data_IF_265972377332
#
_entry.id   IF_265972377332
#
_cell.length_a   1.000
_cell.length_b   1.000
_cell.length_c   1.000
_cell.angle_alpha   90.00
_cell.angle_beta   90.00
_cell.angle_gamma   90.00
#
_symmetry.space_group_name_H-M   'P 1'
#
loop_
_entity.id
_entity.type
_entity.pdbx_description
1 polymer ?
#
# COMPACT_ATOMS: atom_id res chain seq x y z
N UNK A 1 -2.50 20.99 -45.75
CA UNK A 1 -2.80 20.42 -44.43
C UNK A 1 -3.74 20.38 -44.35
N UNK A 2 -4.98 19.37 -44.25
CA UNK A 2 -6.06 19.28 -43.52
C UNK A 2 -5.71 19.27 -41.85
N UNK A 3 -6.81 19.93 -41.42
CA UNK A 3 -7.07 20.28 -39.78
C UNK A 3 -7.81 19.18 -39.39
N UNK A 4 -6.79 18.43 -38.45
CA UNK A 4 -7.55 16.96 -37.46
C UNK A 4 -7.97 17.85 -36.20
N UNK A 5 -9.00 17.56 -36.01
CA UNK A 5 -9.26 17.88 -34.46
C UNK A 5 -9.01 17.56 -33.55
N UNK A 6 -8.88 17.31 -32.20
CA UNK A 6 -8.75 16.47 -31.37
C UNK A 6 -9.98 15.45 -31.29
N UNK A 7 -9.38 14.01 -30.73
CA UNK A 7 -10.68 13.04 -30.89
C UNK A 7 -11.03 13.19 -29.45
N UNK A 8 -12.08 12.57 -28.81
CA UNK A 8 -13.02 12.32 -27.64
C UNK A 8 -13.75 11.17 -27.90
N UNK A 9 -13.69 10.77 -26.67
CA UNK A 9 -14.82 9.44 -27.03
C UNK A 9 -15.49 9.28 -25.28
N UNK A 10 -16.54 9.30 -25.30
CA UNK A 10 -17.22 9.33 -23.94
C UNK A 10 -17.86 8.32 -23.68
N UNK A 11 -17.32 7.38 -22.56
CA UNK A 11 -17.25 5.95 -21.84
C UNK A 11 -18.77 5.73 -21.37
N UNK A 12 -19.33 7.26 -21.57
CA UNK A 12 -20.92 6.59 -21.31
C UNK A 12 -22.37 6.34 -22.22
N UNK A 13 -21.49 7.54 -23.27
CA UNK A 13 -21.96 7.00 -24.44
C UNK A 13 -21.80 6.18 -25.40
N UNK A 14 -20.41 5.08 -25.02
CA UNK A 14 -19.89 3.99 -26.15
C UNK A 14 -20.81 2.71 -25.71
N UNK A 15 -20.89 1.90 -26.28
CA UNK A 15 -21.90 0.73 -26.84
C UNK A 15 -20.95 -0.34 -26.13
N UNK A 16 -19.97 -0.48 -26.74
CA UNK A 16 -18.79 -1.22 -26.43
C UNK A 16 -17.58 -0.37 -25.49
N UNK A 17 -17.53 -0.52 -24.17
CA UNK A 17 -16.57 -0.24 -23.80
C UNK A 17 -14.88 -1.19 -23.55
N UNK A 18 -15.17 -2.45 -24.78
CA UNK A 18 -13.50 -2.95 -24.98
C UNK A 18 -13.46 -2.28 -26.34
N UNK A 19 -13.71 -1.81 -27.05
CA UNK A 19 -13.56 -1.15 -28.62
C UNK A 19 -12.91 0.40 -28.16
N UNK A 20 -13.21 0.99 -26.90
CA UNK A 20 -12.83 2.31 -26.30
C UNK A 20 -11.22 1.93 -25.96
N UNK A 21 -11.27 0.77 -25.12
CA UNK A 21 -10.16 -0.27 -24.42
C UNK A 21 -8.75 -0.24 -25.54
N UNK A 22 -9.42 -0.87 -26.57
CA UNK A 22 -8.42 -1.15 -28.05
C UNK A 22 -8.50 0.02 -28.31
N UNK A 23 -8.89 1.05 -29.04
CA UNK A 23 -8.62 2.26 -29.33
C UNK A 23 -7.93 3.06 -28.86
N UNK A 24 -7.45 3.14 -26.97
CA UNK A 24 -6.61 3.90 -26.59
C UNK A 24 -5.69 2.77 -26.36
N UNK A 25 -5.09 1.74 -26.44
CA UNK A 25 -3.95 0.55 -26.33
C UNK A 25 -3.06 0.97 -28.05
N UNK A 26 -4.28 0.96 -29.17
CA UNK A 26 -3.97 1.34 -30.19
C UNK A 26 -3.07 2.72 -30.80
N UNK A 27 -3.69 3.67 -29.85
CA UNK A 27 -3.04 4.93 -29.76
C UNK A 27 -1.51 5.02 -28.84
N UNK A 28 -1.52 4.44 -27.90
CA UNK A 28 -0.31 3.81 -27.12
C UNK A 28 0.35 3.34 -28.11
N UNK A 29 0.63 2.35 -28.95
CA UNK A 29 1.19 1.26 -29.67
C UNK A 29 1.92 2.13 -30.80
N UNK A 30 0.97 3.31 -31.59
CA UNK A 30 1.63 4.09 -32.42
C UNK A 30 2.54 5.57 -31.97
N UNK A 31 2.64 5.22 -30.80
CA UNK A 31 3.43 6.31 -30.11
C UNK A 31 2.74 7.39 -30.03
N UNK A 32 1.00 7.45 -30.21
CA UNK A 32 0.27 8.81 -29.79
C UNK A 32 0.39 8.86 -27.86
N UNK A 33 0.19 10.15 -27.84
CA UNK A 33 -0.47 10.59 -26.00
C UNK A 33 -2.00 10.52 -26.07
N UNK A 34 -2.45 9.81 -24.85
CA UNK A 34 -3.89 9.82 -24.59
C UNK A 34 -4.32 10.36 -23.62
N UNK A 35 -5.61 11.52 -23.40
CA UNK A 35 -5.67 11.44 -22.16
C UNK A 35 -6.49 11.04 -21.53
N UNK A 36 -6.48 10.44 -20.30
CA UNK A 36 -7.24 9.36 -19.45
C UNK A 36 -7.81 10.20 -18.46
N UNK A 37 -8.79 9.11 -18.05
CA UNK A 37 -9.69 9.32 -16.62
C UNK A 37 -8.64 8.53 -15.70
N UNK A 38 -8.30 9.00 -14.30
CA UNK A 38 -8.42 8.18 -13.28
C UNK A 38 -8.85 8.92 -12.11
N UNK A 39 -9.44 7.89 -11.07
CA UNK A 39 -10.33 7.92 -10.22
C UNK A 39 -10.00 9.28 -9.32
N UNK A 40 -8.52 9.67 -9.00
CA UNK A 40 -8.60 11.60 -8.84
C UNK A 40 -8.60 12.40 -9.37
N UNK A 41 -8.35 12.57 -11.15
CA UNK A 41 -8.28 13.59 -12.38
C UNK A 41 -8.21 12.94 -13.45
N UNK A 42 -7.71 13.71 -14.44
CA UNK A 42 -7.64 13.45 -15.61
C UNK A 42 -5.88 13.92 -15.75
N UNK A 43 -5.67 12.95 -16.53
CA UNK A 43 -4.09 12.93 -16.57
C UNK A 43 -3.43 12.18 -18.10
N UNK A 44 -2.43 12.42 -18.85
CA UNK A 44 -2.16 12.34 -19.77
C UNK A 44 -1.14 10.76 -20.10
N UNK A 45 -1.30 9.83 -20.51
CA UNK A 45 -0.77 8.75 -20.67
C UNK A 45 0.19 8.50 -22.07
N UNK A 46 1.31 8.24 -22.14
CA UNK A 46 2.44 7.84 -22.93
C UNK A 46 2.66 6.04 -23.05
N UNK A 47 2.81 5.73 -24.38
CA UNK A 47 3.86 4.41 -24.15
C UNK A 47 5.46 4.75 -23.59
N UNK A 48 5.96 4.29 -22.80
CA UNK A 48 7.23 4.42 -22.20
C UNK A 48 8.52 3.88 -22.69
N UNK A 49 8.13 3.14 -24.03
CA UNK A 49 8.90 2.56 -25.16
C UNK A 49 9.09 3.42 -26.32
N UNK A 50 8.51 4.59 -26.30
CA UNK A 50 8.30 5.64 -27.87
C UNK A 50 8.80 6.80 -27.12
N UNK A 51 9.79 7.06 -27.64
CA UNK A 51 10.67 8.59 -27.64
C UNK A 51 9.83 9.72 -27.40
N UNK A 52 8.84 9.66 -28.87
CA UNK A 52 8.36 10.68 -29.71
C UNK A 52 7.34 11.41 -28.37
N UNK A 53 6.69 10.15 -27.77
CA UNK A 53 5.47 9.83 -27.16
C UNK A 53 6.04 10.68 -25.74
N UNK A 54 6.55 10.05 -24.85
CA UNK A 54 7.45 10.23 -23.60
C UNK A 54 8.18 11.82 -23.49
N UNK A 55 8.69 12.36 -24.82
CA UNK A 55 8.90 14.05 -24.83
C UNK A 55 7.74 14.80 -24.80
N UNK A 56 6.62 14.35 -25.95
CA UNK A 56 5.38 14.75 -25.49
C UNK A 56 4.47 15.31 -24.40
N UNK A 57 4.25 14.07 -23.82
CA UNK A 57 3.95 13.57 -22.62
C UNK A 57 4.32 14.84 -21.51
N UNK A 58 5.77 14.98 -21.66
CA UNK A 58 6.65 15.66 -20.52
C UNK A 58 6.52 17.17 -20.78
N UNK A 59 6.05 17.51 -21.80
CA UNK A 59 5.42 19.16 -21.94
C UNK A 59 4.03 19.44 -21.20
N UNK A 60 3.31 19.02 -20.56
CA UNK A 60 2.27 18.31 -20.13
C UNK A 60 2.17 19.04 -18.90
N UNK A 61 3.56 18.33 -18.36
CA UNK A 61 4.35 18.41 -16.89
C UNK A 61 5.11 19.64 -16.47
N UNK A 62 5.19 19.97 -15.29
CA UNK A 62 6.03 21.06 -14.97
C UNK A 62 7.32 20.35 -14.65
N UNK A 63 9.01 21.33 -14.88
CA UNK A 63 9.92 20.91 -14.49
C UNK A 63 9.81 20.53 -12.94
N UNK A 64 9.78 19.56 -12.40
CA UNK A 64 10.12 19.60 -10.87
C UNK A 64 11.47 19.04 -10.79
N UNK A 65 12.51 20.11 -10.01
CA UNK A 65 13.65 19.63 -9.41
C UNK A 65 13.69 18.42 -8.02
N UNK A 66 14.82 17.46 -8.30
CA UNK A 66 14.79 16.51 -7.81
C UNK A 66 13.84 15.20 -7.56
N UNK A 67 12.70 15.14 -8.48
CA UNK A 67 11.83 14.11 -8.53
C UNK A 67 11.77 13.59 -10.52
N UNK A 68 11.27 12.45 -10.57
CA UNK A 68 10.83 12.07 -11.61
C UNK A 68 9.99 13.10 -12.80
N UNK A 69 10.06 13.06 -13.88
CA UNK A 69 8.88 14.06 -14.72
C UNK A 69 7.92 13.25 -14.46
N UNK A 70 7.95 12.16 -14.70
CA UNK A 70 6.69 11.29 -15.16
C UNK A 70 6.67 9.99 -14.06
N UNK A 71 5.24 9.59 -14.04
CA UNK A 71 5.20 8.35 -13.34
C UNK A 71 5.12 7.11 -13.95
N UNK A 72 5.71 6.35 -13.87
CA UNK A 72 5.76 4.88 -14.50
C UNK A 72 4.12 4.49 -13.46
N UNK A 73 3.14 3.79 -14.27
CA UNK A 73 1.81 3.30 -13.88
C UNK A 73 2.41 2.06 -14.08
N UNK A 74 2.03 1.17 -12.71
CA UNK A 74 1.96 -0.24 -12.60
C UNK A 74 0.60 -0.72 -12.33
N UNK A 75 0.58 -1.84 -13.03
CA UNK A 75 -1.44 -2.98 -13.12
C UNK A 75 -1.62 -3.29 -11.78
N UNK A 76 -0.46 -3.81 -10.62
CA UNK A 76 -1.41 -3.63 -9.32
C UNK A 76 0.34 -3.90 -8.31
N UNK A 77 0.19 -3.56 -7.43
CA UNK A 77 1.53 -3.66 -6.01
C UNK A 77 1.98 -4.76 -6.53
N UNK A 78 1.98 -5.51 -7.35
CA UNK A 78 2.65 -7.15 -7.74
C UNK A 78 3.74 -6.55 -8.66
N UNK A 79 3.55 -6.09 -9.53
CA UNK A 79 4.29 -5.31 -10.90
C UNK A 79 5.66 -4.32 -9.74
N UNK A 80 5.21 -3.56 -8.70
CA UNK A 80 5.95 -2.65 -8.00
C UNK A 80 7.48 -2.79 -7.95
N UNK A 81 7.64 -4.57 -7.65
CA UNK A 81 9.27 -4.74 -7.48
C UNK A 81 10.00 -5.00 -8.81
N UNK A 82 9.34 -5.19 -10.03
CA UNK A 82 10.08 -5.40 -11.27
C UNK A 82 10.14 -4.11 -11.56
N UNK A 83 10.09 -3.00 -10.99
CA UNK A 83 10.50 -1.46 -11.19
C UNK A 83 10.97 -1.20 -10.18
N UNK A 84 11.17 -1.36 -8.75
CA UNK A 84 11.72 -1.12 -7.43
C UNK A 84 11.87 -2.67 -6.93
N UNK A 85 12.93 -3.03 -7.17
CA UNK A 85 13.41 -4.70 -6.55
C UNK A 85 13.66 -4.61 -4.43
N UNK A 86 14.52 -3.69 -4.31
CA UNK A 86 14.53 -2.72 -3.34
C UNK A 86 13.56 -2.09 -1.88
N UNK A 87 11.85 -2.06 -2.94
CA UNK A 87 11.33 -1.53 -1.73
C UNK A 87 11.46 -1.97 -0.01
N UNK A 88 11.55 -0.69 0.38
CA UNK A 88 11.23 -0.97 2.10
C UNK A 88 10.19 -1.53 2.85
N UNK A 89 10.12 -2.12 3.91
CA UNK A 89 8.58 -2.92 4.47
C UNK A 89 8.01 -1.09 4.58
N UNK A 90 8.06 -0.43 4.82
CA UNK A 90 7.13 0.42 4.71
C UNK A 90 6.69 0.77 3.25
N UNK A 91 7.52 0.85 2.25
CA UNK A 91 6.94 1.21 1.04
C UNK A 91 5.80 -0.35 0.21
N UNK A 92 6.12 -1.28 1.24
CA UNK A 92 5.10 -2.19 0.76
C UNK A 92 4.30 -2.32 1.16
N UNK A 93 3.91 -2.09 3.04
CA UNK A 93 2.58 -1.51 3.54
C UNK A 93 2.26 -0.28 2.72
N UNK A 94 2.49 1.03 1.95
CA UNK A 94 1.98 1.68 1.26
C UNK A 94 1.45 1.00 0.15
N UNK A 95 2.15 0.19 -0.95
CA UNK A 95 1.30 -0.51 -1.31
C UNK A 95 0.29 -1.37 -1.71
N UNK A 96 -0.27 -2.14 -0.27
CA UNK A 96 -0.68 -2.69 -0.31
C UNK A 96 -2.24 -2.69 0.27
N UNK A 97 -2.03 -0.88 0.95
CA UNK A 97 -3.02 -0.52 1.59
C UNK A 97 -3.46 0.60 0.21
N UNK A 98 -2.79 1.56 -0.69
CA UNK A 98 -3.44 2.42 -0.97
C UNK A 98 -3.20 2.12 -2.54
N UNK A 99 -2.73 0.85 -3.41
CA UNK A 99 -2.98 0.18 -4.58
C UNK A 99 -3.43 -0.63 -4.56
N UNK A 100 -4.49 -0.76 -5.39
CA UNK A 100 -4.39 0.82 -6.63
C UNK A 100 -5.23 1.48 -6.45
N UNK A 101 -5.06 2.79 -6.49
CA UNK A 101 -6.06 4.05 -6.06
C UNK A 101 -4.72 5.40 -5.88
N UNK A 102 -5.16 6.32 -5.10
CA UNK A 102 -4.90 7.80 -5.72
C UNK A 102 -3.53 8.07 -4.90
N UNK A 103 -2.40 7.31 -4.61
CA UNK A 103 -1.10 7.25 -3.96
C UNK A 103 -0.13 7.50 -5.29
N UNK A 104 0.93 8.26 -5.05
CA UNK A 104 1.83 7.99 -5.68
C UNK A 104 3.36 7.66 -4.74
N UNK A 105 3.77 6.75 -5.35
CA UNK A 105 5.14 6.62 -4.35
C UNK A 105 6.74 6.94 -4.87
N UNK A 106 7.61 8.08 -4.56
CA UNK A 106 8.56 8.22 -4.76
C UNK A 106 9.45 7.29 -3.90
N UNK A 107 10.48 6.41 -5.14
CA UNK A 107 11.37 5.11 -4.40
C UNK A 107 12.56 5.79 -4.17
N UNK A 108 13.62 5.30 -3.52
CA UNK A 108 14.83 5.79 -3.67
C UNK A 108 15.39 4.17 -3.96
N UNK A 109 15.04 3.93 -5.50
CA UNK A 109 15.21 2.86 -5.58
C UNK A 109 15.37 2.24 -7.37
N UNK A 110 16.95 2.70 -7.88
CA UNK A 110 17.67 2.59 -9.11
C UNK A 110 18.42 1.27 -8.95
N UNK A 111 17.69 0.11 -9.02
CA UNK A 111 18.30 -1.14 -8.71
C UNK A 111 18.70 -1.72 -10.24
N UNK A 112 19.85 -2.17 -10.22
CA UNK A 112 20.54 -2.75 -11.51
C UNK A 112 19.42 -3.78 -12.56
N UNK A 113 18.94 -4.58 -11.66
CA UNK A 113 17.57 -5.38 -12.45
C UNK A 113 16.49 -4.59 -12.58
N UNK A 114 16.08 -3.44 -11.91
CA UNK A 114 14.84 -2.91 -12.04
C UNK A 114 14.62 -3.00 -13.89
N UNK A 115 13.03 -2.98 -14.28
CA UNK A 115 12.46 -2.41 -15.20
C UNK A 115 13.23 -1.27 -15.93
N UNK A 116 13.44 -0.11 -15.01
CA UNK A 116 13.93 0.78 -15.69
C UNK A 116 15.29 1.29 -16.43
N UNK A 117 16.41 -0.04 -16.34
CA UNK A 117 17.27 -0.04 -17.17
C UNK A 117 16.92 -0.62 -18.46
N UNK A 118 15.66 -1.28 -18.97
CA UNK A 118 15.21 -1.75 -19.92
C UNK A 118 14.34 -0.83 -20.85
N UNK A 119 14.42 0.22 -20.62
CA UNK A 119 13.78 1.75 -21.16
C UNK A 119 14.97 2.18 -22.30
N UNK A 120 14.63 2.55 -23.39
CA UNK A 120 15.24 3.20 -23.95
C UNK A 120 15.89 4.45 -23.13
N UNK A 121 17.73 4.46 -23.27
CA UNK A 121 18.42 5.59 -22.96
C UNK A 121 18.19 7.14 -22.91
N UNK A 122 17.32 7.32 -23.95
CA UNK A 122 16.35 8.55 -23.60
C UNK A 122 15.57 8.59 -23.17
N UNK A 123 14.58 7.73 -22.35
CA UNK A 123 13.70 7.76 -22.02
C UNK A 123 14.17 7.55 -20.11
N UNK A 124 14.79 6.88 -20.01
CA UNK A 124 15.37 6.58 -18.51
C UNK A 124 15.31 7.89 -17.82
N UNK A 125 16.10 9.30 -18.25
CA UNK A 125 15.97 10.59 -17.24
C UNK A 125 14.62 11.22 -17.33
N UNK A 126 13.74 10.85 -17.75
CA UNK A 126 11.94 11.36 -17.52
C UNK A 126 11.04 10.54 -16.26
N UNK A 127 11.83 9.29 -15.98
CA UNK A 127 11.45 8.57 -14.86
C UNK A 127 12.62 8.03 -13.75
N UNK A 128 13.67 8.77 -14.31
CA UNK A 128 14.81 8.48 -13.02
C UNK A 128 15.55 9.79 -12.65
N UNK A 129 15.53 9.96 -11.37
CA UNK A 129 15.97 11.18 -11.13
C UNK A 129 16.24 11.04 -9.87
N UNK A 130 17.97 11.43 -9.31
CA UNK A 130 18.60 11.04 -8.21
C UNK A 130 18.91 9.77 -7.98
N UNK A 131 18.44 8.67 -8.57
CA UNK A 131 18.50 7.38 -7.97
C UNK A 131 16.89 7.01 -7.57
N UNK A 132 15.85 7.79 -8.00
CA UNK A 132 14.58 8.04 -7.73
C UNK A 132 13.84 7.51 -8.74
N UNK A 133 12.93 6.85 -8.54
CA UNK A 133 11.67 6.40 -9.16
C UNK A 133 10.27 6.74 -8.81
N UNK A 134 9.80 7.35 -9.42
CA UNK A 134 8.08 7.61 -9.11
C UNK A 134 6.54 6.57 -9.69
N UNK A 135 6.18 5.69 -8.69
CA UNK A 135 5.29 4.19 -9.41
C UNK A 135 4.08 4.63 -9.02
N UNK A 136 2.98 4.86 -9.71
CA UNK A 136 1.55 4.47 -9.04
C UNK A 136 0.64 3.89 -9.85
N UNK A 137 -0.23 2.49 -8.96
CA UNK A 137 -0.96 1.82 -9.97
C UNK A 137 -2.27 2.54 -9.75
N UNK A 138 -2.70 3.26 -10.89
CA UNK A 138 -4.01 3.66 -10.84
C UNK A 138 -5.43 2.63 -10.73
N UNK A 139 -6.71 3.22 -10.05
CA UNK A 139 -7.58 2.85 -9.76
C UNK A 139 -8.45 2.54 -10.63
N UNK A 140 -8.33 3.73 -11.81
CA UNK A 140 -9.56 3.53 -13.31
C UNK A 140 -10.14 2.68 -13.63
N UNK A 141 -10.58 2.27 -13.77
CA UNK A 141 -11.05 0.65 -14.85
C UNK A 141 -10.46 0.51 -16.11
N UNK A 142 -10.82 1.68 -16.70
CA UNK A 142 -10.66 1.85 -18.75
C UNK A 142 -8.98 1.56 -18.02
N UNK A 143 -8.27 2.84 -17.17
CA UNK A 143 -6.99 2.60 -18.03
C UNK A 143 -6.05 1.42 -17.29
N UNK A 144 -6.95 0.81 -16.08
CA UNK A 144 -6.60 -0.81 -16.00
C UNK A 144 -6.40 -2.11 -16.92
N UNK A 145 -8.00 -1.93 -17.62
CA UNK A 145 -7.77 -2.63 -18.66
C UNK A 145 -7.58 -2.85 -20.34
N UNK A 146 -6.78 -0.93 -20.26
CA UNK A 146 -5.56 -0.93 -21.59
C UNK A 146 -4.36 -1.14 -21.02
N UNK A 147 -3.93 -0.77 -19.72
CA UNK A 147 -2.62 -1.46 -19.15
C UNK A 147 -2.16 -2.80 -19.03
N UNK A 148 -3.29 -3.56 -19.13
CA UNK A 148 -3.59 -4.89 -19.10
C UNK A 148 -3.53 -5.76 -20.56
N UNK A 149 -4.21 -4.78 -21.38
CA UNK A 149 -3.85 -4.90 -22.69
C UNK A 149 -2.43 -4.97 -23.64
N UNK A 150 -2.07 -3.88 -23.28
CA UNK A 150 -1.12 -2.77 -24.14
C UNK A 150 0.09 -3.54 -23.16
N UNK A 151 0.84 -4.14 -24.69
CA UNK A 151 2.80 -4.83 -24.39
C UNK A 151 3.74 -3.97 -24.21
N UNK A 152 3.29 -3.02 -23.27
CA UNK A 152 4.46 -2.63 -22.52
C UNK A 152 4.36 -1.30 -21.44
N UNK A 153 5.11 -0.85 -20.89
CA UNK A 153 5.14 -0.01 -19.92
C UNK A 153 4.66 1.37 -20.42
N UNK A 154 3.43 1.83 -19.29
CA UNK A 154 2.79 3.01 -19.76
C UNK A 154 3.33 3.95 -18.75
N UNK A 155 3.94 5.27 -18.61
CA UNK A 155 4.03 6.31 -18.66
C UNK A 155 2.98 7.66 -17.90
N UNK A 156 2.98 8.00 -16.99
CA UNK A 156 1.92 9.16 -17.25
C UNK A 156 2.25 10.68 -16.60
N UNK A 157 2.14 11.49 -17.29
CA UNK A 157 2.31 13.11 -17.10
C UNK A 157 0.91 13.12 -16.12
N UNK A 158 0.96 13.43 -14.71
CA UNK A 158 0.18 13.35 -13.91
C UNK A 158 0.52 15.16 -13.63
N UNK A 159 -0.72 15.61 -13.45
CA UNK A 159 -0.94 17.48 -12.74
C UNK A 159 -0.40 17.44 -11.88
N UNK A 160 0.81 18.09 -11.62
CA UNK A 160 1.58 19.22 -10.52
C UNK A 160 0.53 19.32 -9.53
N UNK A 161 0.76 19.66 -8.17
CA UNK A 161 0.18 19.30 -7.03
C UNK A 161 -0.48 21.27 -6.73
N UNK A 162 0.50 22.07 -7.85
CA UNK A 162 0.44 23.52 -7.63
C UNK A 162 -1.02 23.77 -8.10
N UNK A 163 -1.07 23.05 -9.57
CA UNK A 163 -2.60 23.69 -10.28
C UNK A 163 -3.79 22.95 -9.90
N UNK A 164 -4.90 23.76 -10.26
CA UNK A 164 -6.15 23.06 -10.01
C UNK A 164 -6.04 22.22 -10.94
N UNK A 165 -6.12 20.58 -10.29
CA UNK A 165 -6.27 19.33 -11.10
C UNK A 165 -7.74 19.31 -12.24
N UNK A 166 -6.99 18.53 -13.75
CA UNK A 166 -8.26 18.78 -14.30
C UNK A 166 -9.45 17.74 -14.09
N UNK A 167 -10.82 17.85 -13.68
CA UNK A 167 -11.66 16.78 -13.28
C UNK A 167 -12.45 16.37 -14.10
N UNK A 168 -12.47 17.36 -15.46
CA UNK A 168 -13.07 16.69 -17.00
C UNK A 168 -12.08 16.80 -17.83
N UNK A 169 -12.71 16.20 -18.52
CA UNK A 169 -11.76 15.95 -20.49
C UNK A 169 -11.53 17.49 -20.65
N UNK A 170 -12.38 18.15 -20.92
CA UNK A 170 -12.94 19.35 -21.07
C UNK A 170 -11.62 20.72 -20.33
N UNK A 171 -11.14 20.17 -19.24
CA UNK A 171 -10.17 20.87 -17.89
C UNK A 171 -8.87 20.37 -18.48
N UNK A 172 -8.98 19.21 -18.89
CA UNK A 172 -7.70 18.56 -19.32
C UNK A 172 -7.19 18.95 -20.72
N UNK A 173 -8.50 19.17 -22.06
CA UNK A 173 -8.19 19.63 -23.16
C UNK A 173 -7.61 21.29 -23.61
N UNK A 174 -8.29 22.07 -22.14
CA UNK A 174 -7.84 23.65 -21.95
C UNK A 174 -6.64 23.45 -21.64
N UNK A 175 -5.58 22.90 -21.17
CA UNK A 175 -3.94 22.44 -20.79
C UNK A 175 -3.40 22.46 -21.67
N UNK A 176 -4.13 21.30 -22.44
CA UNK A 176 -3.04 20.95 -23.56
C UNK A 176 -3.10 21.75 -24.95
N UNK A 177 -4.00 23.12 -25.19
CA UNK A 177 -4.52 23.45 -26.11
C UNK A 177 -3.37 24.42 -27.24
N UNK A 178 -2.44 24.24 -26.72
CA UNK A 178 -1.08 23.97 -28.06
C UNK A 178 -0.61 22.76 -28.81
N UNK A 179 -1.17 22.03 -28.08
CA UNK A 179 -0.53 20.43 -28.92
C UNK A 179 -1.76 19.13 -29.02
N UNK A 180 -2.55 19.66 -29.17
CA UNK A 180 -3.96 18.92 -29.01
C UNK A 180 -4.16 18.21 -30.47
N UNK A 181 -3.68 18.77 -31.70
CA UNK A 181 -4.10 18.63 -32.99
C UNK A 181 -3.97 16.99 -33.77
N UNK A 182 -3.48 15.92 -32.64
CA UNK A 182 -3.49 14.32 -32.64
C UNK A 182 -4.14 13.75 -31.55
N UNK A 183 -4.22 14.64 -30.16
CA UNK A 183 -4.55 13.87 -29.08
C UNK A 183 -5.81 12.79 -29.22
N UNK A 184 -6.22 11.86 -28.44
CA UNK A 184 -7.46 10.61 -28.55
C UNK A 184 -7.42 11.22 -26.70
N UNK A 185 -8.94 11.50 -26.50
CA UNK A 185 -9.34 11.86 -25.00
C UNK A 185 -10.31 10.91 -24.82
N UNK A 186 -10.42 10.57 -23.54
CA UNK A 186 -11.27 9.79 -23.16
C UNK A 186 -11.80 10.23 -21.98
N UNK A 187 -13.44 10.46 -21.98
CA UNK A 187 -14.56 10.98 -21.22
C UNK A 187 -15.03 10.02 -20.04
N UNK A 188 -14.92 10.43 -19.29
CA UNK A 188 -15.48 9.28 -17.79
C UNK A 188 -16.59 10.55 -17.17
N UNK A 189 -16.75 12.07 -17.82
CA UNK A 189 -17.02 13.13 -17.04
C UNK A 189 -16.26 13.54 -15.97
N UNK A 190 -17.15 13.93 -14.71
CA UNK A 190 -16.55 14.59 -13.93
C UNK A 190 -15.66 13.02 -12.56
N UNK A 191 -15.18 13.39 -12.37
CA UNK A 191 -13.47 12.28 -11.45
C UNK A 191 -14.31 12.05 -10.14
N UNK A 192 -14.12 11.53 -9.16
CA UNK A 192 -14.93 11.32 -7.80
C UNK A 192 -14.13 12.16 -7.30
N UNK A 193 -12.78 11.75 -6.47
CA UNK A 193 -12.25 12.57 -5.88
C UNK A 193 -11.85 13.85 -6.00
N UNK A 194 -11.39 13.90 -7.72
CA UNK A 194 -11.53 15.60 -7.83
C UNK A 194 -10.01 16.39 -7.03
N UNK A 195 -9.06 15.85 -6.46
CA UNK A 195 -8.45 16.35 -6.17
C UNK A 195 -6.93 15.82 -6.56
N UNK A 196 -5.59 16.20 -5.82
CA UNK A 196 -4.03 15.79 -6.81
C UNK A 196 -3.59 15.01 -6.17
N UNK A 197 -3.77 13.47 -7.01
CA UNK A 197 -2.67 12.63 -6.60
C UNK A 197 -2.02 12.94 -5.50
N UNK A 198 -1.97 12.20 -3.79
CA UNK A 198 -1.09 12.13 -3.19
C UNK A 198 0.11 11.67 -3.55
N UNK A 199 1.13 12.17 -2.95
CA UNK A 199 2.85 11.90 -3.68
C UNK A 199 3.61 11.97 -2.40
N UNK A 200 3.89 10.63 -2.10
CA UNK A 200 5.23 10.45 -0.78
C UNK A 200 6.40 10.18 -1.37
N UNK A 201 7.27 10.60 -0.85
CA UNK A 201 8.69 9.92 -0.93
C UNK A 201 8.70 9.07 1.00
N UNK A 202 9.48 8.08 0.20
CA UNK A 202 9.91 6.69 1.42
C UNK A 202 11.26 6.95 1.09
N UNK A 203 11.47 7.30 3.15
CA UNK A 203 12.71 7.31 3.55
C UNK A 203 13.11 6.01 4.67
N UNK A 204 14.13 6.28 4.76
CA UNK A 204 14.12 5.37 5.83
C UNK A 204 13.95 4.70 7.39
N UNK A 205 13.25 5.90 7.03
CA UNK A 205 12.72 5.62 8.72
C UNK A 205 11.03 6.65 8.49
N UNK A 206 10.22 6.77 7.73
CA UNK A 206 9.33 7.35 7.42
C UNK A 206 8.93 7.65 5.85
N UNK A 207 8.22 8.32 6.02
CA UNK A 207 7.88 9.27 4.56
C UNK A 207 7.55 10.28 4.99
N UNK A 208 7.69 11.55 3.52
CA UNK A 208 7.30 12.51 3.30
C UNK A 208 6.52 12.97 2.28
N UNK A 209 5.64 13.55 2.78
CA UNK A 209 4.21 14.25 1.74
C UNK A 209 4.82 15.02 1.05
N UNK A 210 5.34 15.00 -0.72
CA UNK A 210 6.14 15.90 -1.56
C UNK A 210 4.50 17.07 -2.21
N UNK A 211 3.37 16.26 -2.25
CA UNK A 211 2.50 16.63 -2.87
C UNK A 211 1.15 16.35 -2.68
N UNK A 212 -0.23 16.82 -2.99
CA UNK A 212 -1.07 16.68 -3.42
C UNK A 212 -2.04 15.85 -1.67
N UNK A 213 -3.44 15.89 -1.52
CA UNK A 213 -4.24 15.48 -0.31
C UNK A 213 -5.32 14.63 -0.43
N UNK A 214 -5.71 13.78 -1.83
CA UNK A 214 -6.00 12.71 -1.29
C UNK A 214 -6.11 11.90 0.39
N UNK A 215 -4.80 11.86 0.67
CA UNK A 215 -4.95 11.55 1.88
C UNK A 215 -4.72 12.45 2.68
N UNK A 216 -5.31 12.70 3.96
CA UNK A 216 -4.62 13.16 5.02
C UNK A 216 -3.01 12.92 5.75
N UNK A 217 -2.64 13.61 6.44
CA UNK A 217 -1.06 12.91 6.64
C UNK A 217 -2.18 12.45 7.71
N UNK A 218 -2.61 12.07 8.97
CA UNK A 218 -3.33 11.01 9.69
C UNK A 218 -3.71 9.90 8.86
N UNK A 219 -4.15 9.79 8.27
CA UNK A 219 -4.24 8.60 7.25
C UNK A 219 -3.22 8.05 6.80
N UNK A 220 -2.15 8.86 6.46
CA UNK A 220 -0.87 8.45 5.75
C UNK A 220 -0.17 7.62 6.62
N UNK A 221 -0.04 8.16 7.97
CA UNK A 221 0.59 7.92 9.25
C UNK A 221 -0.50 6.31 9.67
N UNK A 222 -1.31 6.64 9.60
CA UNK A 222 -1.95 5.28 10.82
C UNK A 222 -1.64 3.99 8.98
N UNK A 223 -1.30 4.32 7.78
CA UNK A 223 -1.05 3.14 7.08
C UNK A 223 0.85 2.98 7.25
N UNK A 224 1.21 4.15 7.32
CA UNK A 224 2.82 3.87 8.03
C UNK A 224 3.23 2.98 9.32
N UNK A 225 2.13 3.08 10.29
CA UNK A 225 2.08 2.22 11.18
C UNK A 225 2.65 0.19 11.04
N UNK A 226 3.47 0.16 11.81
CA UNK A 226 3.54 -1.80 11.21
C UNK A 226 1.80 -2.11 12.56
N UNK A 227 1.64 -2.54 11.82
CA UNK A 227 0.35 -3.30 12.37
C UNK A 227 0.90 -4.46 13.09
N UNK A 228 0.86 -5.55 13.85
CA UNK A 228 1.17 -6.55 14.55
C UNK A 228 -0.23 -7.15 15.10
N UNK A 229 -0.53 -8.67 14.44
CA UNK A 229 -1.76 -9.06 14.82
C UNK A 229 -1.30 -10.46 15.73
N UNK A 230 -2.01 -10.50 16.62
CA UNK A 230 -1.88 -11.72 17.32
C UNK A 230 -3.37 -12.74 17.11
N UNK A 231 -3.19 -14.39 16.72
CA UNK A 231 -4.27 -14.88 16.19
C UNK A 231 -4.35 -16.25 17.08
N UNK A 232 -5.48 -16.45 18.12
CA UNK A 232 -5.40 -17.81 18.31
C UNK A 232 -7.01 -18.29 18.18
N UNK A 233 -7.30 -19.09 18.56
CA UNK A 233 -8.83 -19.83 18.80
C UNK A 233 -10.30 -19.06 19.02
N UNK A 234 -10.48 -18.13 19.90
CA UNK A 234 -11.12 -17.39 20.38
C UNK A 234 -11.22 -16.03 21.26
N UNK A 235 -10.18 -15.82 20.99
CA UNK A 235 -9.36 -14.06 21.47
C UNK A 235 -9.69 -13.91 22.81
N UNK A 236 -9.87 -14.80 23.45
CA UNK A 236 -9.97 -14.79 25.13
C UNK A 236 -8.73 -15.04 26.09
N UNK A 237 -7.69 -15.62 25.75
CA UNK A 237 -6.82 -15.86 26.39
C UNK A 237 -5.59 -16.00 25.63
N UNK A 238 -4.98 -16.71 24.94
CA UNK A 238 -3.61 -16.51 24.65
C UNK A 238 -3.43 -15.20 23.55
N UNK A 239 -4.46 -14.97 22.34
CA UNK A 239 -3.78 -13.49 21.69
C UNK A 239 -4.08 -12.00 22.46
N UNK A 240 -5.06 -12.16 23.37
CA UNK A 240 -5.18 -10.90 24.02
C UNK A 240 -3.95 -10.86 25.21
N UNK A 241 -3.12 -12.02 26.02
CA UNK A 241 -1.99 -11.90 26.71
C UNK A 241 -0.89 -11.62 25.71
N UNK A 242 -0.83 -12.23 24.51
CA UNK A 242 0.28 -11.91 23.39
C UNK A 242 0.58 -10.41 23.00
N UNK A 243 -0.79 -10.11 23.00
CA UNK A 243 -1.12 -7.99 22.45
C UNK A 243 -0.47 -7.41 23.48
N UNK A 244 -0.88 -7.91 25.13
CA UNK A 244 -0.62 -6.94 25.69
C UNK A 244 0.84 -6.72 26.45
N UNK A 245 1.58 -8.34 26.36
CA UNK A 245 3.02 -8.77 26.47
C UNK A 245 3.60 -7.76 25.64
N UNK A 246 3.54 -7.92 24.25
CA UNK A 246 4.02 -7.17 23.24
C UNK A 246 4.53 -5.70 23.68
N UNK A 247 2.65 -5.22 23.80
CA UNK A 247 2.75 -3.40 23.77
C UNK A 247 3.68 -3.51 24.96
N UNK A 248 3.70 -4.10 26.45
CA UNK A 248 4.30 -3.94 27.65
C UNK A 248 6.08 -3.77 26.66
N UNK A 249 6.46 -4.64 26.38
CA UNK A 249 7.90 -4.85 25.98
C UNK A 249 8.49 -4.11 24.60
N UNK A 250 7.46 -3.52 23.56
CA UNK A 250 8.17 -2.44 22.81
C UNK A 250 7.96 -1.33 23.11
N UNK A 251 6.70 -1.05 24.25
CA UNK A 251 6.95 0.49 25.34
C UNK A 251 8.53 0.59 25.94
N UNK A 252 9.00 -0.52 26.36
CA UNK A 252 10.42 -0.55 26.86
C UNK A 252 11.26 -0.30 26.02
N UNK A 253 11.15 -1.29 24.67
CA UNK A 253 12.24 -0.79 24.00
C UNK A 253 12.44 0.56 23.28
N UNK A 254 11.03 1.13 23.31
CA UNK A 254 10.97 2.41 22.74
C UNK A 254 11.08 3.71 23.65
N UNK A 255 11.57 3.13 24.89
CA UNK A 255 11.30 3.84 25.79
C UNK A 255 10.34 4.75 26.01
N UNK A 256 9.16 4.36 25.88
CA UNK A 256 7.76 4.89 25.75
C UNK A 256 6.55 4.54 26.66
N UNK A 257 5.56 4.77 26.78
CA UNK A 257 4.78 4.33 27.88
C UNK A 257 3.78 3.50 26.31
N UNK A 258 2.90 2.08 26.97
CA UNK A 258 2.48 1.04 26.71
C UNK A 258 1.19 2.23 25.41
N UNK A 259 0.51 2.87 25.83
CA UNK A 259 -0.58 3.57 25.15
C UNK A 259 0.18 5.06 24.42
N UNK A 260 1.54 5.02 24.09
CA UNK A 260 2.14 5.75 22.78
C UNK A 260 2.96 5.07 21.77
N UNK A 261 2.79 3.76 22.07
CA UNK A 261 3.83 2.83 20.70
C UNK A 261 3.07 3.40 19.65
N UNK A 262 1.87 3.96 19.33
CA UNK A 262 0.96 4.01 18.45
C UNK A 262 1.50 5.59 17.55
N UNK A 263 2.06 6.46 18.38
CA UNK A 263 2.58 7.36 18.37
C UNK A 263 4.16 7.30 17.60
N UNK A 264 4.12 5.85 17.47
CA UNK A 264 6.16 5.10 17.54
C UNK A 264 6.06 4.70 16.78
N UNK A 265 4.80 4.22 15.80
CA UNK A 265 4.83 3.94 14.64
C UNK A 265 4.33 2.16 14.64
N UNK A 266 4.12 1.93 16.26
CA UNK A 266 3.98 0.51 16.03
C UNK A 266 2.19 0.40 16.46
N UNK A 267 1.17 -0.62 15.83
CA UNK A 267 -0.18 -0.52 16.56
C UNK A 267 0.03 -2.19 16.63
N UNK A 268 -0.94 -2.68 17.43
CA UNK A 268 -0.33 -4.01 18.06
C UNK A 268 -2.25 -4.11 18.36
N UNK A 269 -2.47 -5.43 17.62
CA UNK A 269 -4.26 -6.47 17.56
C UNK A 269 -3.94 -7.43 17.88
N UNK A 270 -5.23 -8.40 18.40
CA UNK A 270 -5.70 -9.77 18.47
C UNK A 270 -6.78 -9.96 18.01
N UNK A 271 -7.16 -11.00 17.63
CA UNK A 271 -8.11 -11.43 17.08
C UNK A 271 -8.02 -13.12 17.52
N UNK A 272 -9.20 -14.11 16.75
CA UNK A 272 -9.93 -14.78 17.28
C UNK A 272 -10.14 -15.65 15.70
N UNK A 273 -10.07 -17.29 15.33
CA UNK A 273 -10.48 -17.54 14.44
C UNK A 273 -12.01 -17.85 14.40
N UNK A 274 -12.65 -18.16 16.08
CA UNK A 274 -14.09 -18.74 16.29
C UNK A 274 -14.19 -17.80 17.14
N UNK A 275 -15.60 -17.67 16.78
CA UNK A 275 -16.71 -17.30 18.04
C UNK A 275 -17.82 -15.85 17.66
N UNK A 276 -17.74 -15.05 18.24
CA UNK A 276 -19.28 -14.42 17.72
C UNK A 276 -18.37 -12.97 18.12
N UNK A 277 -16.93 -12.51 18.83
CA UNK A 277 -16.51 -11.54 19.04
C UNK A 277 -17.25 -10.74 20.33
N UNK A 278 -16.83 -9.96 20.96
CA UNK A 278 -17.84 -8.90 22.23
C UNK A 278 -17.23 -9.35 23.40
N UNK A 279 -16.94 -10.85 23.58
CA UNK A 279 -16.44 -11.54 24.70
C UNK A 279 -14.75 -10.92 25.44
N UNK A 280 -15.29 -10.55 26.90
CA UNK A 280 -13.89 -9.92 27.84
C UNK A 280 -13.08 -10.85 27.56
N UNK A 281 -11.60 -10.73 27.93
CA UNK A 281 -10.38 -11.79 28.12
C UNK A 281 -11.30 -12.68 29.26
N UNK A 282 -10.53 -14.09 29.19
CA UNK A 282 -11.19 -15.08 30.32
C UNK A 282 -10.73 -14.31 31.81
N UNK A 283 -11.53 -14.95 32.92
CA UNK A 283 -11.01 -14.41 34.01
C UNK A 283 -9.70 -14.59 34.37
N UNK A 284 -9.06 -15.84 34.27
CA UNK A 284 -7.68 -16.46 34.31
C UNK A 284 -6.33 -15.83 34.09
N UNK A 285 -7.49 -15.07 32.53
CA UNK A 285 -6.15 -14.50 31.90
C UNK A 285 -5.99 -13.09 32.24
N UNK A 286 -7.00 -12.30 32.71
CA UNK A 286 -7.03 -11.39 33.06
C UNK A 286 -5.89 -11.02 35.05
N UNK A 287 -6.65 -12.30 35.70
CA UNK A 287 -5.66 -12.42 36.83
C UNK A 287 -3.87 -12.86 36.48
N UNK A 288 -3.88 -13.25 35.92
CA UNK A 288 -2.55 -14.04 35.14
C UNK A 288 -1.63 -12.73 34.55
N UNK A 289 -2.28 -12.14 33.95
CA UNK A 289 -1.79 -10.60 33.40
C UNK A 289 -1.26 -9.48 34.58
N UNK A 290 -2.55 -9.55 35.42
CA UNK A 290 -2.43 -8.63 36.95
C UNK A 290 -1.17 -8.99 37.01
N UNK A 291 -0.32 -10.11 37.87
CA UNK A 291 0.91 -10.31 38.34
C UNK A 291 1.59 -10.12 37.48
N UNK A 292 1.64 -9.63 36.73
CA UNK A 292 3.07 -8.78 35.35
C UNK A 292 2.53 -7.50 35.53
N UNK A 293 1.63 -6.80 36.29
CA UNK A 293 0.92 -5.65 36.45
C UNK A 293 0.59 -4.54 34.72
N UNK A 294 0.30 -5.56 34.09
CA UNK A 294 -0.61 -5.32 33.00
C UNK A 294 -2.49 -5.64 33.17
N UNK A 295 -2.92 -4.18 33.00
CA UNK A 295 -4.59 -4.48 33.01
C UNK A 295 -5.04 -5.02 31.46
N UNK A 296 -5.37 -5.85 31.33
CA UNK A 296 -6.39 -6.90 30.30
C UNK A 296 -7.98 -6.43 30.42
N UNK A 297 -8.33 -5.79 31.49
CA UNK A 297 -10.16 -5.61 31.49
C UNK A 297 -10.58 -4.66 30.49
N UNK A 298 -9.53 -4.19 29.46
CA UNK A 298 -10.34 -3.44 28.40
C UNK A 298 -10.54 -4.19 27.56
N UNK A 299 -10.10 -5.38 27.42
CA UNK A 299 -9.79 -5.97 26.08
C UNK A 299 -11.48 -6.43 25.67
N UNK A 300 -11.78 -7.00 24.49
CA UNK A 300 -12.84 -6.81 24.16
C UNK A 300 -12.65 -7.73 22.54
N UNK A 301 -12.88 -9.00 23.15
CA UNK A 301 -12.67 -9.72 21.39
C UNK A 301 -13.67 -9.64 20.14
N UNK A 302 -12.86 -10.21 19.11
CA UNK A 302 -12.72 -9.72 17.76
C UNK A 302 -12.33 -11.39 16.96
N UNK A 303 -12.91 -11.01 15.78
CA UNK A 303 -12.47 -12.20 14.82
C UNK A 303 -11.92 -11.77 13.80
N UNK A 304 -11.17 -12.47 13.44
CA UNK A 304 -9.99 -12.22 12.16
C UNK A 304 -11.08 -11.90 10.97
N UNK A 305 -10.92 -11.07 10.24
CA UNK A 305 -11.37 -10.49 9.19
C UNK A 305 -10.13 -10.50 8.36
N UNK A 306 -10.39 -10.24 6.77
CA UNK A 306 -9.62 -10.15 5.76
C UNK A 306 -8.97 -8.40 5.63
N UNK A 307 -10.23 -7.75 6.28
CA UNK A 307 -9.29 -6.27 6.91
C UNK A 307 -8.06 -6.27 8.03
N UNK A 308 -8.62 -6.68 8.46
CA UNK A 308 -7.18 -7.17 9.71
C UNK A 308 -5.79 -7.84 9.21
N UNK A 309 -6.42 -8.82 8.33
CA UNK A 309 -4.98 -9.35 7.69
C UNK A 309 -4.21 -8.42 6.76
N UNK A 310 -5.22 -7.52 5.93
CA UNK A 310 -4.58 -6.67 4.73
C UNK A 310 -3.60 -5.66 5.46
N UNK A 311 -4.22 -4.44 6.92
CA UNK A 311 -3.66 -4.09 7.55
C UNK A 311 -2.69 -4.62 8.11
N UNK A 312 -2.27 -5.94 8.88
CA UNK A 312 -1.75 -6.38 9.20
C UNK A 312 -0.36 -6.14 8.87
N UNK A 313 0.80 -5.50 9.13
CA UNK A 313 2.26 -6.04 8.63
C UNK A 313 2.70 -7.37 9.06
N UNK A 314 2.15 -7.83 10.11
CA UNK A 314 2.71 -9.37 10.94
C UNK A 314 1.48 -9.78 11.26
N UNK A 315 1.22 -11.11 11.21
CA UNK A 315 0.57 -11.86 11.78
C UNK A 315 1.10 -13.02 12.57
N UNK A 316 0.94 -13.35 13.69
CA UNK A 316 1.69 -14.37 14.55
C UNK A 316 0.50 -15.45 15.33
N UNK A 317 0.43 -16.51 14.98
CA UNK A 317 -0.41 -16.96 15.06
C UNK A 317 0.02 -17.87 16.62
N UNK A 318 -0.76 -18.25 17.55
CA UNK A 318 -0.93 -19.42 18.34
C UNK A 318 -0.28 -20.59 18.13
N UNK A 319 -0.75 -21.13 17.13
CA UNK A 319 -0.41 -22.37 16.73
C UNK A 319 0.01 -22.92 15.36
N UNK A 320 0.51 -23.77 14.87
CA UNK A 320 0.09 -24.48 13.64
C UNK A 320 -1.20 -24.47 12.66
N UNK A 321 -1.94 -25.01 13.46
CA UNK A 321 -3.38 -25.19 13.29
C UNK A 321 -4.36 -24.02 13.17
N UNK A 322 -3.39 -22.49 13.88
CA UNK A 322 -4.46 -21.34 13.08
C UNK A 322 -3.34 -21.20 12.22
N UNK A 323 -2.52 -20.69 11.91
CA UNK A 323 -1.99 -20.68 10.63
C UNK A 323 -2.18 -21.38 9.68
N UNK A 324 -2.31 -22.83 9.74
CA UNK A 324 -3.66 -23.60 8.24
C UNK A 324 -4.79 -22.98 7.97
N UNK A 325 -5.45 -23.04 9.32
CA UNK A 325 -7.25 -22.12 8.87
C UNK A 325 -6.83 -20.73 8.32
N UNK A 326 -5.84 -19.85 8.70
CA UNK A 326 -6.43 -18.31 8.10
C UNK A 326 -5.79 -18.82 6.44
N UNK A 327 -4.23 -19.51 5.88
CA UNK A 327 -3.86 -19.43 5.34
C UNK A 327 -4.53 -20.63 4.16
N UNK A 328 -6.12 -21.54 4.50
CA UNK A 328 -6.63 -22.11 3.85
C UNK A 328 -7.96 -21.19 3.22
N UNK A 329 -8.26 -20.41 4.55
CA UNK A 329 -9.18 -19.03 4.03
C UNK A 329 -8.71 -18.07 3.08
N UNK A 330 -7.18 -17.28 3.53
CA UNK A 330 -7.14 -16.24 3.03
C UNK A 330 -5.47 -16.70 2.04
N UNK A 331 -5.46 -17.33 1.48
CA UNK A 331 -3.86 -17.67 0.79
C UNK A 331 -3.31 -16.78 0.21
N UNK A 332 -3.43 -15.57 -0.11
CA UNK A 332 -2.52 -14.14 -0.41
C UNK A 332 -2.05 -13.46 0.58
N UNK A 333 -1.87 -13.89 2.07
CA UNK A 333 -1.29 -13.49 3.18
C UNK A 333 0.11 -14.06 3.73
N UNK A 334 0.12 -15.44 2.83
CA UNK A 334 1.10 -16.19 3.62
C UNK A 334 2.72 -16.02 3.97
N UNK A 335 2.95 -14.31 3.02
CA UNK A 335 4.09 -14.02 3.61
C UNK A 335 4.52 -13.32 4.64
N UNK A 336 3.18 -13.22 5.62
CA UNK A 336 3.20 -12.63 6.56
C UNK A 336 2.50 -13.40 7.61
N UNK A 337 1.63 -14.48 7.81
CA UNK A 337 1.38 -15.11 8.76
C UNK A 337 2.34 -16.29 8.70
N UNK A 338 2.60 -16.18 10.26
CA UNK A 338 4.14 -16.86 11.21
C UNK A 338 3.69 -17.24 11.90
N UNK A 339 3.78 -18.42 12.60
CA UNK A 339 3.93 -18.95 14.17
C UNK A 339 4.84 -17.73 14.67
N UNK A 340 3.83 -17.49 16.33
CA UNK A 340 4.72 -16.84 17.10
C UNK A 340 6.06 -17.44 17.81
N UNK A 341 5.90 -18.69 18.09
CA UNK A 341 6.90 -19.70 17.62
C UNK A 341 8.09 -19.59 16.80
N UNK A 342 9.07 -19.29 17.31
CA UNK A 342 10.60 -19.28 15.88
C UNK A 342 11.01 -20.75 15.33
N UNK A 343 10.53 -21.64 16.39
CA UNK A 343 11.11 -22.90 16.25
C UNK A 343 9.63 -23.48 15.59
N UNK A 344 8.57 -22.95 15.14
CA UNK A 344 6.98 -23.66 14.81
C UNK A 344 6.55 -24.43 16.30
N UNK A 345 6.58 -24.44 17.61
CA UNK A 345 6.25 -24.90 18.41
C UNK A 345 4.86 -24.13 18.51
N UNK A 346 3.43 -25.21 18.86
CA UNK A 346 2.67 -24.68 19.51
C UNK A 346 2.42 -24.20 20.70
N UNK A 347 2.17 -22.92 21.01
CA UNK A 347 2.00 -22.26 22.42
C UNK A 347 0.77 -23.27 23.00
N UNK A 348 0.82 -23.98 24.22
CA UNK A 348 -0.43 -24.39 25.24
C UNK A 348 -1.04 -23.67 25.42
N UNK A 349 -2.98 -24.40 24.88
CA UNK A 349 -3.91 -23.83 24.95
C UNK A 349 -4.36 -23.76 26.49
N UNK A 350 -4.23 -22.39 27.56
CA UNK A 350 -4.72 -22.55 28.93
C UNK A 350 -6.27 -22.73 29.15
N UNK A 351 -6.85 -22.60 28.32
CA UNK A 351 -8.33 -22.93 28.14
C UNK A 351 -9.67 -23.26 28.92
N UNK A 352 -9.68 -23.24 29.87
CA UNK A 352 -10.79 -23.81 31.25
C UNK A 352 -9.74 -24.76 32.40
N UNK A 353 -8.33 -24.44 31.96
CA UNK A 353 -7.06 -25.45 32.83
C UNK A 353 -6.94 -24.44 34.27
N UNK A 354 -6.44 -24.76 34.78
CA UNK A 354 -5.55 -23.99 36.16
C UNK A 354 -4.97 -22.86 36.39
N UNK A 355 -4.61 -22.27 37.21
CA UNK A 355 -3.67 -20.83 37.12
C UNK A 355 -2.08 -21.51 36.38
N UNK A 356 -2.26 -22.23 37.53
CA UNK A 356 -0.46 -22.79 36.43
C UNK A 356 -0.41 -23.05 35.35
N UNK A 357 -1.69 -23.21 34.51
CA UNK A 357 -1.62 -23.51 32.62
C UNK A 357 -1.81 -22.32 32.25
N UNK A 358 -2.34 -21.26 32.74
CA UNK A 358 -2.28 -19.63 32.35
C UNK A 358 -0.76 -18.85 32.55
N UNK A 359 -0.24 -19.27 33.61
CA UNK A 359 1.16 -18.47 33.58
C UNK A 359 1.86 -19.60 32.79
N UNK A 360 2.17 -20.54 32.58
CA UNK A 360 2.86 -21.47 31.83
C UNK A 360 2.66 -21.26 30.15
N UNK A 361 1.48 -20.63 30.18
CA UNK A 361 1.42 -19.90 28.59
C UNK A 361 1.57 -18.36 28.58
N UNK A 362 1.69 -17.96 29.90
CA UNK A 362 2.16 -16.25 29.16
C UNK A 362 3.37 -16.53 29.56
N UNK A 363 4.13 -16.90 30.03
CA UNK A 363 5.86 -17.72 29.90
C UNK A 363 6.13 -17.92 28.59
N UNK A 364 5.24 -18.91 28.10
CA UNK A 364 6.07 -19.31 26.75
C UNK A 364 5.48 -18.18 25.67
N UNK A 365 4.78 -17.08 25.76
CA UNK A 365 4.45 -16.55 24.94
C UNK A 365 5.62 -14.98 25.25
N UNK A 366 5.65 -15.01 26.35
CA UNK A 366 7.09 -14.38 26.54
C UNK A 366 8.24 -14.61 26.10
N UNK A 367 8.58 -15.96 26.21
CA UNK A 367 9.87 -16.05 25.37
C UNK A 367 9.58 -16.15 24.20
N UNK A 368 8.83 -16.40 23.21
CA UNK A 368 8.90 -16.54 22.40
C UNK A 368 8.57 -14.70 21.24
N UNK A 369 8.04 -13.94 21.95
CA UNK A 369 8.25 -12.82 22.31
C UNK A 369 9.71 -12.50 22.35
N UNK A 370 10.37 -12.56 23.21
CA UNK A 370 11.66 -12.13 22.94
C UNK A 370 12.77 -12.79 21.84
N UNK A 371 12.39 -13.63 21.64
CA UNK A 371 12.83 -14.39 20.56
C UNK A 371 12.26 -13.26 18.89
N UNK A 372 11.49 -13.37 19.15
CA UNK A 372 10.96 -12.41 17.56
C UNK A 372 11.35 -10.72 17.40
N UNK A 373 11.59 -10.06 18.99
CA UNK A 373 11.63 -8.80 19.40
C UNK A 373 12.86 -8.33 17.79
N UNK A 374 14.06 -9.43 18.40
CA UNK A 374 15.33 -9.16 17.75
C UNK A 374 15.23 -9.11 16.35
N UNK A 375 14.27 -10.03 15.40
CA UNK A 375 13.60 -9.85 14.12
C UNK A 375 13.21 -8.50 13.48
N UNK A 376 12.26 -8.41 14.58
CA UNK A 376 11.29 -6.88 13.94
C UNK A 376 12.03 -5.82 13.98
N UNK A 377 13.54 -5.38 12.89
CA UNK A 377 13.75 -4.25 12.57
C UNK A 377 13.30 -2.86 13.27
N UNK A 378 12.88 -2.65 14.29
CA UNK A 378 12.48 -1.39 15.08
C UNK A 378 13.55 -0.23 15.14
N UNK A 379 14.42 -0.80 14.69
CA UNK A 379 15.73 0.12 14.24
C UNK A 379 15.40 1.58 13.66
N UNK A 380 14.47 1.77 12.68
CA UNK A 380 14.36 2.76 12.03
C UNK A 380 13.11 3.56 13.08
N UNK A 381 12.51 3.01 13.70
CA UNK A 381 11.65 3.86 15.16
C UNK A 381 12.69 4.49 16.28
N UNK A 382 13.18 3.78 16.54
CA UNK A 382 14.68 4.34 17.86
C UNK A 382 15.14 5.65 17.43
N UNK A 383 15.02 5.52 16.01
CA UNK A 383 16.31 7.31 16.05
C UNK A 383 15.69 8.60 15.63
N UNK A 384 14.46 8.59 16.64
CA UNK A 384 13.90 10.36 16.70
C UNK A 384 14.41 11.32 17.79
#
# INVERSE_FOLDING_TARGET
>A
MEYMSPTVINLKESEDLRDVVHRVVQALAEGNVVGVPTESNYCIAAAGTHETAVERACTFVDVMKHEPRLTIAIKSSDEASDWAPAMTPLALRFARQCWPGPLAMVLQDNHPDGLVHQLPASIQPHVLCDDRIRLRAPGHRMLQDCMRLFAGPVVLAEPDGGTKPPKTVADLMKRCEQNEKSMLFIDDGMQSIQEPVSTIEIQNTGFRVIRGNTFSKEELQDVARLTVLFVCTGNTCRSPMAEALFRKKIAQKLNCSANEIQKHGVDVKSAGLSGWGGSRASEKALQTMKQSEIDLSGHTSQIVTEELLQKAGIVWTMTAAHRAAILAQFPKFADRVHMLSPTNQDVLDPFGGTAEAYNQCAEQICEHLDARMDILELRSLSEK
#
